data_IF_144666729836
#
_entry.id   IF_144666729836
#
_cell.length_a   1.000
_cell.length_b   1.000
_cell.length_c   1.000
_cell.angle_alpha   90.00
_cell.angle_beta   90.00
_cell.angle_gamma   90.00
#
_symmetry.space_group_name_H-M   'P 1'
#
loop_
_entity.id
_entity.type
_entity.pdbx_description
1 polymer ?
#
# COMPACT_ATOMS: atom_id res chain seq x y z
N UNK A 1 -1.40 -16.65 1.73
CA UNK A 1 -2.66 -16.03 2.10
C UNK A 1 -2.99 -15.54 0.09
N UNK A 2 -4.43 -15.65 -0.03
CA UNK A 2 -4.75 -15.41 -1.30
C UNK A 2 -4.75 -13.99 -1.32
N UNK A 3 -5.13 -12.96 -2.66
CA UNK A 3 -5.74 -11.68 -3.06
C UNK A 3 -6.05 -11.39 -2.37
N UNK A 4 -7.83 -11.62 -2.29
CA UNK A 4 -8.81 -11.90 -1.32
C UNK A 4 -8.74 -11.19 0.14
N UNK A 5 -7.81 -12.23 0.69
CA UNK A 5 -7.46 -11.95 2.35
C UNK A 5 -6.94 -11.11 2.31
N UNK A 6 -5.88 -10.60 1.51
CA UNK A 6 -4.81 -9.37 1.44
C UNK A 6 -5.39 -8.16 1.13
N UNK A 7 -6.52 -8.27 0.65
CA UNK A 7 -7.71 -7.50 -0.21
C UNK A 7 -8.43 -6.91 1.53
N UNK A 8 -9.15 -8.13 1.80
CA UNK A 8 -9.62 -7.40 3.25
C UNK A 8 -9.51 -7.04 4.14
N UNK A 9 -7.79 -7.94 4.50
CA UNK A 9 -7.17 -6.90 5.69
C UNK A 9 -6.92 -5.72 5.58
N UNK A 10 -6.53 -5.55 4.57
CA UNK A 10 -6.16 -3.89 3.62
C UNK A 10 -7.39 -2.96 4.67
N UNK A 11 -8.71 -3.79 3.98
CA UNK A 11 -9.80 -3.17 3.61
C UNK A 11 -10.35 -2.96 5.47
N UNK A 12 -10.03 -3.75 6.17
CA UNK A 12 -10.04 -3.53 7.30
C UNK A 12 -9.33 -2.49 8.20
N UNK A 13 -8.43 -1.33 7.53
CA UNK A 13 -8.06 -0.04 8.54
C UNK A 13 -8.93 0.45 8.75
N UNK A 14 -8.49 1.50 9.61
CA UNK A 14 -9.76 1.76 10.13
C UNK A 14 -9.76 3.28 9.30
N UNK A 15 -8.30 3.67 8.68
CA UNK A 15 -8.62 4.78 8.10
C UNK A 15 -9.15 4.58 6.36
N UNK A 16 -9.49 3.69 6.47
CA UNK A 16 -9.51 3.15 5.08
C UNK A 16 -11.54 2.64 5.00
N UNK A 17 -12.25 2.94 6.48
CA UNK A 17 -13.14 2.88 6.69
C UNK A 17 -14.24 4.00 5.93
N UNK A 18 -15.43 3.03 5.25
CA UNK A 18 -16.08 3.87 4.05
C UNK A 18 -15.38 4.21 2.40
N UNK A 19 -13.82 3.95 2.86
CA UNK A 19 -13.32 4.37 1.61
C UNK A 19 -13.46 3.31 0.72
N UNK A 20 -13.40 3.46 -0.54
CA UNK A 20 -13.54 2.48 -1.76
C UNK A 20 -11.85 1.91 -2.11
N UNK A 21 -11.60 0.82 -1.81
CA UNK A 21 -9.96 0.12 -2.67
C UNK A 21 -10.28 -0.25 -3.79
N UNK A 22 -9.90 0.58 -4.69
CA UNK A 22 -9.54 0.08 -6.37
C UNK A 22 -8.31 -1.45 -6.31
N UNK A 23 -8.61 -2.41 -7.13
CA UNK A 23 -7.79 -3.57 -7.74
C UNK A 23 -7.37 -3.11 -9.07
N UNK A 24 -6.11 -3.03 -8.99
CA UNK A 24 -5.38 -2.09 -9.83
C UNK A 24 -5.76 -1.29 -10.89
N UNK A 25 -6.63 -0.36 -10.41
CA UNK A 25 -7.44 0.54 -11.16
C UNK A 25 -7.32 1.85 -10.43
N UNK A 26 -6.74 2.75 -10.57
CA UNK A 26 -6.78 4.42 -10.54
C UNK A 26 -7.78 4.95 -10.68
N UNK A 27 -8.38 5.79 -9.83
CA UNK A 27 -9.64 6.45 -10.36
C UNK A 27 -9.28 8.15 -10.78
N UNK A 28 -10.05 8.90 -11.28
CA UNK A 28 -9.63 9.82 -12.55
C UNK A 28 -8.75 10.56 -11.66
N UNK A 29 -9.32 11.12 -10.39
CA UNK A 29 -9.25 12.28 -9.24
C UNK A 29 -8.85 12.11 -8.04
N UNK A 30 -9.39 11.59 -7.23
CA UNK A 30 -9.59 11.29 -5.72
C UNK A 30 -9.68 9.49 -5.43
N UNK A 31 -8.64 8.74 -5.07
CA UNK A 31 -8.82 7.20 -4.32
C UNK A 31 -7.96 6.97 -3.77
N UNK A 32 -8.12 5.55 -3.89
CA UNK A 32 -7.11 4.09 -3.18
C UNK A 32 -7.35 3.22 -4.56
N UNK A 33 -5.94 2.97 -4.73
CA UNK A 33 -5.67 1.82 -5.31
C UNK A 33 -5.02 0.62 -4.49
N UNK A 34 -4.87 -0.69 -4.72
CA UNK A 34 -4.23 -1.39 -4.25
C UNK A 34 -3.74 -2.13 -5.36
N UNK A 35 -2.58 -2.75 -6.05
CA UNK A 35 -2.22 -4.17 -6.80
C UNK A 35 -2.31 -5.36 -6.50
N UNK A 36 -2.31 -5.82 -7.12
CA UNK A 36 -2.04 -7.12 -7.02
C UNK A 36 -1.24 -7.85 -6.63
N UNK A 37 -0.96 -8.85 -5.56
CA UNK A 37 0.38 -8.76 -5.02
C UNK A 37 1.06 -9.72 -5.74
N UNK A 38 2.45 -9.12 -6.06
CA UNK A 38 3.34 -9.88 -6.39
C UNK A 38 4.12 -10.79 -5.51
N UNK A 39 4.39 -11.75 -6.08
CA UNK A 39 5.01 -12.70 -5.37
C UNK A 39 6.27 -12.92 -5.31
N UNK A 40 7.23 -12.77 -4.36
CA UNK A 40 9.10 -13.09 -4.57
C UNK A 40 8.88 -14.65 -3.91
N UNK A 41 10.21 -15.03 -4.36
CA UNK A 41 11.10 -16.22 -3.87
C UNK A 41 12.37 -15.64 -3.58
N UNK A 42 12.45 -15.61 -2.20
CA UNK A 42 14.03 -15.23 -1.85
C UNK A 42 14.47 -16.72 -0.71
N UNK A 43 16.23 -16.40 -1.20
CA UNK A 43 16.91 -17.81 -0.85
C UNK A 43 17.72 -17.58 -0.02
N UNK A 44 18.10 -17.48 1.37
CA UNK A 44 19.48 -17.57 2.18
C UNK A 44 20.42 -18.01 2.09
N UNK A 45 21.63 -17.97 2.88
CA UNK A 45 22.97 -18.55 1.77
C UNK A 45 23.06 -19.64 2.12
N UNK A 46 22.29 -20.37 3.02
CA UNK A 46 22.22 -21.84 3.21
C UNK A 46 21.17 -22.63 2.13
N UNK A 47 20.78 -21.86 1.32
CA UNK A 47 19.56 -22.27 0.40
C UNK A 47 18.12 -22.53 1.02
N UNK A 48 17.57 -21.84 1.72
CA UNK A 48 16.43 -21.90 2.35
C UNK A 48 15.49 -20.80 1.69
N UNK A 49 14.75 -21.17 1.02
CA UNK A 49 13.72 -20.45 0.40
C UNK A 49 12.75 -19.95 1.59
N UNK A 50 12.02 -18.84 1.36
CA UNK A 50 10.87 -18.00 1.85
C UNK A 50 10.12 -17.51 0.39
N UNK A 51 8.98 -17.63 0.77
CA UNK A 51 8.18 -16.00 0.15
C UNK A 51 7.66 -15.06 0.76
N UNK A 52 7.80 -14.24 -0.05
CA UNK A 52 6.93 -12.92 0.02
C UNK A 52 6.16 -12.56 -0.78
N UNK A 53 5.31 -11.57 -0.57
CA UNK A 53 3.97 -11.01 -1.37
C UNK A 53 4.77 -9.51 -1.15
N UNK A 54 4.38 -8.11 -2.03
CA UNK A 54 4.78 -7.05 -1.98
C UNK A 54 3.29 -6.48 -3.16
N UNK A 55 2.73 -5.79 -2.24
CA UNK A 55 1.76 -4.81 -2.90
C UNK A 55 1.74 -3.33 -2.76
N UNK A 56 1.51 -2.34 -3.55
CA UNK A 56 1.68 -1.15 -3.59
C UNK A 56 0.17 -0.54 -3.54
N UNK A 57 0.22 0.46 -2.78
CA UNK A 57 -1.12 0.84 -2.46
C UNK A 57 -0.82 2.69 -2.60
N UNK A 58 -1.94 2.65 -3.85
CA UNK A 58 -1.59 4.43 -4.52
C UNK A 58 -2.44 5.15 -3.92
N UNK A 59 -2.61 6.40 -3.21
CA UNK A 59 -3.32 7.44 -2.30
C UNK A 59 -3.28 8.32 -4.17
N UNK A 60 -4.39 8.87 -4.45
CA UNK A 60 -4.25 9.64 -5.64
C UNK A 60 -5.47 10.79 -4.62
N UNK A 61 -4.89 12.15 -5.11
CA UNK A 61 -5.79 13.09 -4.81
C UNK A 61 -5.63 14.49 -5.25
N UNK A 62 -6.58 15.54 -5.53
CA UNK A 62 -5.48 16.67 -5.89
C UNK A 62 -5.16 17.42 -4.60
N UNK A 63 -3.98 18.26 -5.91
CA UNK A 63 -3.09 18.75 -4.72
C UNK A 63 -2.60 20.34 -4.55
N UNK A 64 -3.25 21.38 -4.06
CA UNK A 64 -2.89 22.62 -4.73
C UNK A 64 -1.72 23.29 -3.64
N UNK A 65 -1.11 22.23 -2.39
CA UNK A 65 0.28 22.78 -1.72
C UNK A 65 0.98 21.92 -1.06
N UNK A 66 1.40 22.05 -0.17
CA UNK A 66 2.14 21.67 0.84
C UNK A 66 1.55 21.08 1.98
N UNK A 67 0.53 21.52 1.87
CA UNK A 67 -0.36 21.22 2.82
C UNK A 67 -1.29 20.61 2.64
N UNK A 68 -1.68 20.19 1.70
CA UNK A 68 -2.20 18.85 0.96
C UNK A 68 -1.51 17.86 0.72
N UNK A 69 0.26 17.56 0.34
CA UNK A 69 1.11 17.02 0.47
C UNK A 69 1.22 15.80 1.87
N UNK A 70 1.47 17.41 2.73
CA UNK A 70 1.80 16.54 4.25
C UNK A 70 0.29 15.79 4.60
N UNK A 71 -0.89 16.46 4.24
CA UNK A 71 -1.92 15.54 4.89
C UNK A 71 -2.22 14.45 4.52
N UNK A 72 -1.94 14.16 2.93
CA UNK A 72 -1.65 12.57 2.21
C UNK A 72 -0.52 11.90 2.82
N UNK A 73 0.45 12.05 2.74
CA UNK A 73 1.89 11.58 3.51
C UNK A 73 1.15 11.13 4.93
N UNK A 74 0.58 12.14 6.03
CA UNK A 74 0.40 11.49 7.29
C UNK A 74 -0.85 10.43 6.95
N UNK A 75 -1.80 10.09 6.15
CA UNK A 75 -2.88 9.31 5.48
C UNK A 75 -1.98 8.61 5.41
N UNK A 76 -0.70 8.06 4.73
CA UNK A 76 -0.12 7.01 4.41
C UNK A 76 0.90 6.71 5.58
N UNK A 77 1.35 7.95 6.17
CA UNK A 77 1.99 6.81 7.61
C UNK A 77 1.22 6.17 8.58
N UNK A 78 0.45 6.83 8.56
CA UNK A 78 -0.57 6.48 9.85
C UNK A 78 -1.09 4.56 9.38
N UNK A 79 -1.49 4.55 7.80
CA UNK A 79 -1.79 3.31 7.50
C UNK A 79 -0.13 2.38 7.67
N UNK A 80 0.97 2.78 7.10
CA UNK A 80 1.97 1.77 7.23
C UNK A 80 1.98 1.57 8.82
N UNK A 81 1.99 2.11 9.67
CA UNK A 81 2.34 2.13 10.79
C UNK A 81 1.21 1.39 11.56
N UNK A 82 -0.27 1.27 11.22
CA UNK A 82 -1.31 0.26 11.17
C UNK A 82 -1.03 -1.26 10.59
N UNK A 83 -0.16 -0.98 9.54
CA UNK A 83 0.06 -2.28 9.03
C UNK A 83 1.14 -3.22 9.32
N UNK A 84 1.81 -1.86 10.20
CA UNK A 84 3.03 -3.08 10.95
C UNK A 84 2.38 -3.59 11.95
N UNK A 85 1.62 -2.77 12.58
CA UNK A 85 1.23 -3.42 14.58
C UNK A 85 0.36 -4.19 13.72
N UNK A 86 -0.80 -4.50 13.00
CA UNK A 86 -1.75 -5.21 12.82
C UNK A 86 -1.56 -5.75 11.50
N UNK A 87 -0.47 -7.21 11.62
CA UNK A 87 -0.28 -7.71 9.89
C UNK A 87 -0.90 -8.48 9.70
N UNK A 88 -1.39 -9.65 8.87
CA UNK A 88 -2.55 -10.17 8.59
C UNK A 88 -2.13 -11.38 9.10
N UNK A 89 -2.98 -12.39 9.69
CA UNK A 89 -2.80 -13.81 10.08
C UNK A 89 -2.33 -14.34 9.89
N UNK A 90 -1.17 -14.77 10.19
CA UNK A 90 0.41 -15.36 9.57
C UNK A 90 0.83 -15.13 8.52
N UNK A 91 1.07 -13.83 9.32
CA UNK A 91 2.48 -13.10 8.60
C UNK A 91 2.65 -11.26 9.03
N UNK A 92 3.65 -11.41 8.77
CA UNK A 92 4.56 -9.92 8.96
C UNK A 92 4.45 -9.28 7.94
N UNK A 93 4.73 -7.75 8.41
CA UNK A 93 5.20 -6.81 7.67
C UNK A 93 6.49 -6.37 7.65
N UNK A 94 7.85 -6.81 7.00
CA UNK A 94 8.90 -6.66 6.49
C UNK A 94 9.39 -5.20 6.06
N UNK A 95 8.98 -5.27 5.30
CA UNK A 95 9.23 -3.57 4.39
C UNK A 95 7.86 -2.72 4.36
N UNK A 96 7.93 -1.16 4.19
CA UNK A 96 6.96 -0.11 4.71
C UNK A 96 7.81 0.94 3.87
N UNK A 97 7.12 1.40 2.86
CA UNK A 97 8.17 2.83 2.77
C UNK A 97 7.20 3.75 1.59
N UNK A 98 7.11 4.34 1.75
CA UNK A 98 6.21 6.00 1.14
C UNK A 98 6.83 6.35 -0.30
N UNK A 99 6.66 6.40 -1.33
CA UNK A 99 7.51 7.43 -2.64
C UNK A 99 6.47 7.91 -3.07
N UNK A 100 6.41 8.97 -3.59
CA UNK A 100 5.71 9.87 -4.53
C UNK A 100 6.33 9.67 -6.01
N UNK A 101 5.20 9.60 -6.84
CA UNK A 101 5.53 8.96 -8.22
C UNK A 101 5.99 10.46 -8.92
N UNK A 102 6.77 9.88 -9.81
CA UNK A 102 7.85 10.61 -11.06
C UNK A 102 7.17 11.62 -11.32
N UNK A 103 5.83 11.48 -12.18
CA UNK A 103 4.87 12.42 -12.58
C UNK A 103 3.35 13.12 -12.05
N UNK A 104 3.55 14.18 -12.51
CA UNK A 104 1.77 14.89 -12.09
C UNK A 104 1.78 14.69 -13.36
N UNK A 105 -0.22 14.36 -12.92
CA UNK A 105 -0.83 14.37 -14.14
C UNK A 105 -1.53 15.97 -14.24
N UNK A 106 -1.72 15.96 -15.64
CA UNK A 106 -2.33 17.66 -16.27
C UNK A 106 -3.37 17.76 -15.05
N UNK A 107 -3.98 16.94 -14.48
CA UNK A 107 -5.48 17.74 -13.97
C UNK A 107 -4.84 17.92 -12.60
N UNK A 108 -3.72 18.07 -12.17
CA UNK A 108 -3.79 18.75 -10.86
C UNK A 108 -3.88 17.45 -9.60
N UNK A 109 -3.87 16.32 -9.99
CA UNK A 109 -3.53 15.25 -9.12
C UNK A 109 -2.04 15.01 -8.76
N UNK A 110 -2.19 14.52 -7.66
CA UNK A 110 -0.65 13.17 -7.15
C UNK A 110 -0.76 12.35 -6.94
N UNK A 111 -0.05 11.37 -7.07
CA UNK A 111 -0.21 9.36 -6.38
C UNK A 111 0.99 9.81 -5.21
N UNK A 112 0.80 9.56 -4.49
CA UNK A 112 1.87 8.70 -3.21
C UNK A 112 1.38 7.27 -3.03
N UNK A 113 2.31 6.42 -3.09
CA UNK A 113 2.60 5.08 -2.89
C UNK A 113 3.06 4.57 -1.73
N UNK A 114 2.39 3.17 -1.39
CA UNK A 114 2.98 3.00 0.03
C UNK A 114 3.15 1.55 -0.62
N UNK A 115 4.75 1.13 -0.45
CA UNK A 115 4.87 -0.32 -0.36
C UNK A 115 5.10 -0.78 0.61
N UNK A 116 4.43 -2.10 0.53
CA UNK A 116 4.28 -3.42 1.57
C UNK A 116 4.51 -4.86 1.02
N UNK A 117 5.81 -5.19 1.99
CA UNK A 117 6.02 -6.29 1.87
C UNK A 117 6.08 -7.32 3.24
N UNK A 118 5.01 -8.27 2.39
CA UNK A 118 4.18 -9.45 3.70
C UNK A 118 5.41 -10.30 3.12
N UNK A 119 5.68 -10.85 4.47
CA UNK A 119 6.44 -12.37 4.66
C UNK A 119 5.38 -13.34 5.34
N UNK A 120 4.95 -14.63 5.01
CA UNK A 120 4.26 -15.46 5.40
C UNK A 120 5.06 -16.30 6.70
N UNK A 121 4.80 -16.60 7.66
CA UNK A 121 5.48 -17.47 8.86
C UNK A 121 4.98 -18.52 8.69
#
# INVERSE_FOLDING_TARGET
MTTKQIYEWLCSAPMLAGEKVNLDYLPTYDGWSMTMPRRRTDTDILGNAWESLEINITRRKSVSGNADRLAIADELDNLRFWAKQNPPEGCRVILAGIAKPKSKSASGTEDFVLTLRLEEL
#
